data_IF_267619805080
#
_entry.id   IF_267619805080
#
_cell.length_a   1.000
_cell.length_b   1.000
_cell.length_c   1.000
_cell.angle_alpha   90.00
_cell.angle_beta   90.00
_cell.angle_gamma   90.00
#
_symmetry.space_group_name_H-M   'P 1'
#
loop_
_entity.id
_entity.type
_entity.pdbx_description
1 polymer ?
#
# COMPACT_ATOMS: atom_id res chain seq x y z
N UNK A 1 -22.42 26.69 -62.68
CA UNK A 1 -23.30 27.90 -63.20
C UNK A 1 -24.03 29.03 -61.94
N UNK A 2 -24.34 28.50 -60.85
CA UNK A 2 -24.86 30.12 -60.06
C UNK A 2 -23.50 30.89 -59.57
N UNK A 3 -22.37 30.21 -59.46
CA UNK A 3 -21.29 30.96 -58.71
C UNK A 3 -20.32 31.44 -60.22
N UNK A 4 -20.56 31.18 -61.02
CA UNK A 4 -20.08 31.69 -62.96
C UNK A 4 -20.98 32.98 -63.33
N UNK A 5 -22.59 32.67 -62.84
CA UNK A 5 -23.38 34.12 -63.20
C UNK A 5 -23.82 35.04 -62.18
N UNK A 6 -23.16 34.91 -60.76
CA UNK A 6 -22.75 36.10 -60.06
C UNK A 6 -24.07 36.01 -59.52
N UNK A 7 -24.53 35.52 -59.22
CA UNK A 7 -26.29 35.21 -58.66
C UNK A 7 -26.16 35.09 -57.24
N UNK A 8 -26.10 35.87 -56.61
CA UNK A 8 -25.59 36.04 -55.09
C UNK A 8 -26.80 35.64 -54.17
N UNK A 9 -28.45 36.02 -54.84
CA UNK A 9 -29.69 35.19 -53.61
C UNK A 9 -29.55 33.80 -53.75
N UNK A 10 -28.86 32.82 -55.29
CA UNK A 10 -29.30 31.32 -54.94
C UNK A 10 -28.10 30.99 -54.31
N UNK A 11 -26.73 31.54 -54.03
CA UNK A 11 -25.72 31.33 -53.75
C UNK A 11 -26.20 31.01 -52.29
N UNK A 12 -26.56 32.45 -51.20
CA UNK A 12 -26.72 33.02 -50.34
C UNK A 12 -28.10 31.99 -49.68
N UNK A 13 -29.21 31.75 -50.35
CA UNK A 13 -30.11 30.45 -50.21
C UNK A 13 -29.40 29.14 -49.41
N UNK A 14 -28.62 28.52 -50.59
CA UNK A 14 -27.66 27.31 -50.52
C UNK A 14 -26.44 26.76 -48.92
N UNK A 15 -26.20 28.98 -49.21
CA UNK A 15 -25.32 28.45 -48.04
C UNK A 15 -26.10 28.12 -46.58
N UNK A 16 -27.53 28.78 -46.79
CA UNK A 16 -28.35 28.98 -45.44
C UNK A 16 -28.65 27.62 -45.17
N UNK A 17 -29.75 26.94 -46.31
CA UNK A 17 -29.58 25.74 -46.57
C UNK A 17 -28.71 24.44 -45.94
N UNK A 18 -27.09 24.65 -46.09
CA UNK A 18 -26.08 24.31 -45.40
C UNK A 18 -26.20 24.28 -44.36
N UNK A 19 -26.38 25.58 -43.77
CA UNK A 19 -25.80 26.00 -42.31
C UNK A 19 -27.35 25.06 -41.61
N UNK A 20 -28.33 25.08 -41.60
CA UNK A 20 -29.77 24.61 -41.23
C UNK A 20 -29.65 23.27 -41.33
N UNK A 21 -28.87 22.17 -42.43
CA UNK A 21 -28.72 20.97 -42.40
C UNK A 21 -27.30 20.62 -40.96
N UNK A 22 -26.75 21.31 -41.26
CA UNK A 22 -24.72 21.27 -39.98
C UNK A 22 -26.01 21.43 -38.98
N UNK A 23 -26.72 22.67 -38.59
CA UNK A 23 -27.17 22.33 -36.92
C UNK A 23 -28.34 21.37 -36.73
N UNK A 24 -29.32 21.01 -37.20
CA UNK A 24 -30.13 19.93 -37.38
C UNK A 24 -28.95 18.07 -37.48
N UNK A 25 -27.85 18.17 -37.66
CA UNK A 25 -27.05 16.96 -37.60
C UNK A 25 -26.13 16.89 -36.50
N UNK A 26 -25.83 18.36 -35.98
CA UNK A 26 -25.00 18.43 -34.62
C UNK A 26 -26.22 18.70 -33.28
N UNK A 27 -27.45 18.70 -33.56
CA UNK A 27 -28.56 18.45 -32.60
C UNK A 27 -28.81 17.39 -32.64
N UNK A 28 -28.60 16.38 -33.75
CA UNK A 28 -29.13 15.14 -33.78
C UNK A 28 -28.06 14.32 -32.72
N UNK A 29 -26.82 14.91 -32.90
CA UNK A 29 -25.61 14.60 -32.23
C UNK A 29 -25.57 14.12 -30.67
N UNK A 30 -25.75 15.79 -30.60
CA UNK A 30 -26.27 15.95 -28.89
C UNK A 30 -26.98 15.62 -28.49
N UNK A 31 -28.42 15.07 -29.15
CA UNK A 31 -29.57 13.99 -28.75
C UNK A 31 -29.23 12.53 -28.60
N UNK A 32 -27.86 12.12 -29.10
CA UNK A 32 -27.76 10.80 -29.19
C UNK A 32 -26.03 10.60 -29.02
N UNK A 33 -25.71 11.10 -28.04
CA UNK A 33 -24.73 10.74 -27.17
C UNK A 33 -23.68 9.47 -27.80
N UNK A 34 -24.30 8.44 -27.81
CA UNK A 34 -23.91 7.31 -28.02
C UNK A 34 -23.45 7.24 -30.27
N UNK A 35 -23.96 8.18 -30.79
CA UNK A 35 -23.27 8.34 -31.81
C UNK A 35 -22.18 8.73 -31.99
N UNK A 36 -21.81 9.65 -30.95
CA UNK A 36 -20.72 10.10 -31.00
C UNK A 36 -19.76 9.22 -30.69
N UNK A 37 -18.17 9.43 -31.51
CA UNK A 37 -17.03 8.41 -30.95
C UNK A 37 -16.24 9.33 -30.27
N UNK A 38 -16.67 8.40 -29.30
CA UNK A 38 -15.47 9.02 -27.95
C UNK A 38 -14.20 8.24 -28.16
N UNK A 39 -13.15 9.14 -28.66
CA UNK A 39 -12.00 9.16 -29.12
C UNK A 39 -11.16 8.59 -27.88
N UNK A 40 -10.96 9.26 -26.73
CA UNK A 40 -11.34 9.16 -24.90
C UNK A 40 -11.46 7.77 -24.64
N UNK A 41 -12.17 7.02 -25.10
CA UNK A 41 -12.86 5.57 -24.64
C UNK A 41 -12.00 4.69 -25.34
N UNK A 42 -11.47 4.54 -26.91
CA UNK A 42 -10.52 4.26 -27.62
C UNK A 42 -9.47 3.88 -27.14
N UNK A 43 -8.90 5.44 -26.64
CA UNK A 43 -7.32 5.29 -26.21
C UNK A 43 -7.16 4.47 -25.36
N UNK A 44 -8.34 4.39 -24.43
CA UNK A 44 -8.21 3.08 -22.75
C UNK A 44 -8.48 1.79 -23.52
N UNK A 45 -8.80 1.27 -24.96
CA UNK A 45 -8.48 -0.19 -25.20
C UNK A 45 -7.66 -0.28 -26.16
N UNK A 46 -6.41 0.59 -26.73
CA UNK A 46 -5.37 0.51 -27.80
C UNK A 46 -4.05 -0.09 -26.64
N UNK A 47 -3.98 0.54 -25.40
CA UNK A 47 -3.08 -0.11 -24.53
C UNK A 47 -2.57 -2.00 -23.64
N UNK A 48 -3.26 -2.75 -24.63
CA UNK A 48 -2.62 -3.75 -24.47
C UNK A 48 -1.05 -4.32 -23.88
N UNK A 49 0.08 -3.50 -24.97
CA UNK A 49 1.12 -3.44 -24.73
C UNK A 49 1.63 -2.67 -23.28
N UNK A 50 0.67 -1.85 -23.12
CA UNK A 50 0.98 -1.26 -22.26
C UNK A 50 0.51 -2.19 -20.50
N UNK A 51 -0.63 -2.86 -20.71
CA UNK A 51 -0.77 -3.99 -19.83
C UNK A 51 -0.01 -4.67 -19.85
N UNK A 52 0.63 -5.55 -20.89
CA UNK A 52 1.42 -6.68 -21.09
C UNK A 52 3.03 -5.84 -20.41
N UNK A 53 3.23 -4.70 -21.25
CA UNK A 53 4.65 -4.08 -20.48
C UNK A 53 4.77 -4.02 -18.62
N UNK A 54 3.66 -3.56 -18.15
CA UNK A 54 2.87 -3.48 -16.70
C UNK A 54 3.34 -4.80 -16.03
N UNK A 55 2.70 -5.47 -16.67
CA UNK A 55 2.98 -7.11 -16.44
C UNK A 55 4.41 -7.71 -16.26
N UNK A 56 5.02 -7.65 -17.47
CA UNK A 56 6.93 -7.81 -16.89
C UNK A 56 7.81 -6.81 -16.07
N UNK A 57 7.39 -5.14 -16.30
CA UNK A 57 7.87 -4.37 -15.17
C UNK A 57 7.56 -5.49 -13.54
N UNK A 58 6.43 -5.51 -13.08
CA UNK A 58 6.27 -6.00 -11.79
C UNK A 58 6.28 -7.50 -11.74
N UNK A 59 6.48 -8.41 -12.91
CA UNK A 59 7.53 -9.40 -12.84
C UNK A 59 8.99 -9.47 -12.33
N UNK A 60 9.46 -8.50 -13.20
CA UNK A 60 11.13 -8.18 -12.94
C UNK A 60 10.87 -7.45 -12.08
N UNK A 61 10.37 -6.65 -11.13
CA UNK A 61 10.51 -5.93 -9.79
C UNK A 61 9.95 -7.07 -8.73
N UNK A 62 9.27 -8.32 -9.25
CA UNK A 62 8.81 -9.07 -8.41
C UNK A 62 10.14 -10.41 -8.24
N UNK A 63 10.71 -10.41 -8.93
CA UNK A 63 12.05 -11.31 -8.86
C UNK A 63 13.31 -10.71 -8.56
N UNK A 64 13.42 -9.21 -8.62
CA UNK A 64 14.51 -8.37 -8.01
C UNK A 64 13.97 -8.23 -6.44
N UNK A 65 13.41 -8.40 -6.14
CA UNK A 65 12.88 -8.09 -4.52
C UNK A 65 12.59 -9.54 -4.07
N UNK A 66 12.04 -10.39 -4.76
CA UNK A 66 12.47 -12.23 -4.20
C UNK A 66 14.22 -12.26 -3.93
N UNK A 67 14.63 -12.11 -4.68
CA UNK A 67 16.24 -12.61 -5.21
C UNK A 67 16.77 -11.82 -3.71
N UNK A 68 16.98 -10.74 -3.64
CA UNK A 68 17.54 -9.53 -2.83
C UNK A 68 17.22 -9.87 -1.63
N UNK A 69 16.17 -10.53 -1.22
CA UNK A 69 15.20 -11.18 0.47
C UNK A 69 15.63 -12.66 0.39
N UNK A 70 16.05 -13.32 -0.60
CA UNK A 70 16.30 -14.77 -0.61
C UNK A 70 17.57 -14.66 -0.05
N UNK A 71 18.78 -13.96 -0.94
CA UNK A 71 20.21 -13.96 -0.87
C UNK A 71 20.98 -13.45 1.11
N UNK A 72 19.64 -12.90 1.25
CA UNK A 72 20.01 -12.74 2.83
C UNK A 72 19.46 -14.04 3.64
N UNK A 73 19.15 -14.74 3.36
CA UNK A 73 18.17 -15.90 3.76
C UNK A 73 19.59 -17.43 3.88
N UNK A 74 19.81 -18.36 5.10
CA UNK A 74 20.71 -19.39 5.02
C UNK A 74 19.96 -20.09 4.23
N UNK A 75 18.57 -20.84 5.17
CA UNK A 75 17.22 -21.58 4.63
C UNK A 75 16.73 -20.57 3.29
N UNK A 76 16.98 -20.88 2.17
CA UNK A 76 16.18 -20.41 0.98
C UNK A 76 14.83 -20.59 0.94
N UNK A 77 13.67 -19.41 0.93
CA UNK A 77 12.07 -19.64 0.61
C UNK A 77 12.01 -19.34 -0.90
N UNK A 78 11.11 -20.77 -1.10
CA UNK A 78 9.96 -20.23 -2.81
C UNK A 78 9.24 -18.98 -3.04
N UNK A 79 9.07 -18.77 -4.13
CA UNK A 79 8.39 -17.31 -4.68
C UNK A 79 7.00 -17.25 -3.90
N UNK A 80 6.51 -18.54 -4.09
CA UNK A 80 5.35 -18.71 -3.36
C UNK A 80 5.55 -18.58 -1.82
N UNK A 81 6.09 -18.79 -0.66
CA UNK A 81 6.51 -18.58 0.37
C UNK A 81 6.79 -16.85 0.72
N UNK A 82 7.68 -16.41 -0.55
CA UNK A 82 7.67 -14.66 -0.45
C UNK A 82 6.15 -14.06 -0.37
N UNK A 83 5.33 -14.51 -1.29
CA UNK A 83 4.63 -14.04 -1.62
C UNK A 83 3.28 -13.99 0.02
N UNK A 84 3.77 -14.99 0.06
CA UNK A 84 3.01 -15.37 1.65
C UNK A 84 3.36 -14.10 2.38
N UNK A 85 4.61 -14.26 2.92
CA UNK A 85 4.89 -13.53 4.00
C UNK A 85 4.78 -12.00 3.51
N UNK A 86 4.84 -11.68 2.13
CA UNK A 86 4.40 -10.07 1.73
C UNK A 86 2.53 -9.63 1.52
N UNK A 87 2.40 -10.71 1.90
CA UNK A 87 0.44 -10.74 1.90
C UNK A 87 -0.11 -9.73 2.65
N UNK A 88 0.07 -9.63 3.76
CA UNK A 88 -0.72 -9.09 5.08
C UNK A 88 -1.75 -10.09 5.37
N UNK A 89 -1.78 -11.23 4.81
CA UNK A 89 -2.42 -12.65 5.75
C UNK A 89 -1.84 -12.99 6.71
N UNK A 90 -2.38 -13.15 8.13
CA UNK A 90 -1.39 -13.41 9.22
C UNK A 90 -1.44 -15.12 9.42
N UNK A 91 -2.44 -15.95 8.33
CA UNK A 91 -2.58 -17.60 8.90
C UNK A 91 -1.42 -17.68 7.38
N UNK A 92 -1.07 -16.82 6.55
CA UNK A 92 0.01 -17.21 4.79
C UNK A 92 1.43 -16.81 5.96
N UNK A 93 1.68 -15.95 6.55
CA UNK A 93 2.59 -14.97 7.17
C UNK A 93 3.19 -15.98 8.21
N UNK A 94 2.34 -16.90 9.03
CA UNK A 94 2.20 -18.15 10.52
C UNK A 94 3.42 -19.21 9.59
N UNK A 95 2.46 -19.41 8.15
CA UNK A 95 2.62 -20.63 7.51
C UNK A 95 4.10 -20.89 7.04
N UNK A 96 4.76 -19.45 6.47
CA UNK A 96 6.06 -19.31 6.02
C UNK A 96 6.86 -19.31 7.56
N UNK A 97 6.36 -18.53 8.46
CA UNK A 97 7.16 -19.14 9.53
C UNK A 97 7.48 -20.34 10.17
N UNK A 98 6.65 -21.13 9.97
CA UNK A 98 6.51 -22.58 10.65
C UNK A 98 7.36 -23.61 9.34
N UNK A 99 7.61 -23.10 8.58
CA UNK A 99 8.11 -23.69 7.36
C UNK A 99 9.67 -23.38 7.45
N UNK A 100 9.92 -22.48 8.05
CA UNK A 100 11.77 -21.72 7.86
C UNK A 100 12.07 -21.30 9.11
N UNK A 101 12.66 -21.93 9.45
CA UNK A 101 13.17 -22.02 11.40
C UNK A 101 13.62 -20.49 11.15
N UNK A 102 14.53 -20.26 10.48
CA UNK A 102 15.55 -18.54 10.56
C UNK A 102 14.41 -17.37 10.37
N UNK A 103 13.30 -17.52 9.73
CA UNK A 103 12.19 -16.14 9.62
C UNK A 103 10.77 -16.79 11.07
N UNK A 104 10.86 -17.88 11.42
CA UNK A 104 10.30 -18.23 12.32
C UNK A 104 10.99 -17.31 13.34
N UNK A 105 12.66 -17.79 13.94
CA UNK A 105 12.72 -16.97 14.91
C UNK A 105 13.31 -15.67 14.84
N UNK A 106 13.40 -15.09 13.43
CA UNK A 106 13.75 -13.62 13.52
C UNK A 106 12.34 -12.98 13.83
N UNK A 107 10.88 -13.45 13.15
CA UNK A 107 9.44 -13.06 13.40
C UNK A 107 9.08 -13.09 14.66
N UNK A 108 9.54 -13.99 15.62
CA UNK A 108 8.80 -14.87 16.82
C UNK A 108 8.33 -13.61 17.75
N UNK A 109 7.50 -13.31 18.14
CA UNK A 109 7.53 -12.46 19.56
C UNK A 109 8.35 -12.19 20.76
N UNK A 110 8.87 -11.22 20.96
CA UNK A 110 9.88 -11.71 22.54
C UNK A 110 8.85 -11.29 23.47
N UNK A 111 8.75 -12.11 23.71
CA UNK A 111 7.46 -11.89 25.04
C UNK A 111 7.46 -11.04 26.17
N UNK A 112 8.82 -11.32 26.51
CA UNK A 112 9.12 -10.38 28.23
C UNK A 112 9.45 -9.31 27.95
N UNK A 113 9.70 -8.79 26.31
CA UNK A 113 10.27 -7.21 25.73
C UNK A 113 9.08 -6.86 25.42
N UNK A 114 8.02 -7.65 25.29
CA UNK A 114 6.92 -7.01 24.63
C UNK A 114 6.30 -6.32 25.96
N UNK A 115 6.12 -7.06 27.29
CA UNK A 115 5.54 -6.99 28.27
C UNK A 115 5.96 -5.77 28.75
N UNK A 116 7.33 -5.81 28.65
CA UNK A 116 7.96 -4.54 29.41
C UNK A 116 7.55 -2.99 28.91
N UNK A 117 6.69 -2.65 27.91
CA UNK A 117 5.60 -2.04 27.34
C UNK A 117 3.60 -1.99 26.54
N UNK A 118 3.83 -2.65 27.98
CA UNK A 118 2.49 -2.79 28.11
C UNK A 118 2.01 -2.22 29.63
N UNK A 119 1.42 -1.65 29.58
CA UNK A 119 0.86 -1.27 30.85
C UNK A 119 0.00 -2.00 31.74
N UNK A 120 0.29 -2.19 32.88
CA UNK A 120 -0.47 -3.08 33.88
C UNK A 120 0.35 -4.38 34.13
N UNK A 121 1.61 -4.74 32.59
CA UNK A 121 1.75 -6.27 33.16
C UNK A 121 2.47 -6.13 34.35
N UNK A 122 3.48 -7.12 34.53
CA UNK A 122 4.48 -7.61 35.61
C UNK A 122 5.74 -6.68 35.28
N UNK A 123 6.47 -7.06 34.36
CA UNK A 123 7.32 -6.55 33.55
C UNK A 123 6.89 -4.94 33.34
N UNK A 124 5.93 -4.45 32.57
CA UNK A 124 6.43 -3.65 32.98
C UNK A 124 6.18 -2.56 34.31
N UNK A 125 5.65 -2.80 35.22
CA UNK A 125 5.29 -2.32 36.57
C UNK A 125 7.00 -2.35 37.36
N UNK A 126 7.87 -3.81 36.91
CA UNK A 126 9.48 -3.54 37.75
C UNK A 126 10.00 -3.05 36.55
N UNK A 127 9.80 -2.40 36.14
CA UNK A 127 11.32 -1.93 34.72
C UNK A 127 11.12 -0.35 35.48
N UNK A 128 10.37 0.41 36.39
CA UNK A 128 10.70 1.68 36.94
C UNK A 128 11.10 2.86 36.08
N UNK A 129 11.10 2.81 35.41
CA UNK A 129 12.21 4.20 34.33
C UNK A 129 11.56 4.70 33.12
N UNK A 130 10.28 4.81 33.20
CA UNK A 130 9.53 6.27 32.32
C UNK A 130 9.54 5.59 30.49
N UNK A 131 9.21 4.64 30.50
CA UNK A 131 9.32 3.84 28.94
C UNK A 131 7.74 4.18 29.00
N UNK A 132 8.30 4.34 27.20
CA UNK A 132 6.64 4.12 26.62
C UNK A 132 6.19 3.18 26.51
N UNK A 133 4.77 3.19 26.62
CA UNK A 133 3.79 1.79 26.79
C UNK A 133 2.83 1.91 26.01
N UNK A 134 2.14 0.78 25.69
CA UNK A 134 0.69 0.92 25.33
C UNK A 134 -0.52 0.55 26.50
N UNK A 135 -1.79 0.73 26.07
CA UNK A 135 -2.97 0.55 26.94
C UNK A 135 -3.94 -0.26 26.29
N UNK A 136 -4.29 -0.92 27.16
CA UNK A 136 -5.56 -1.67 26.97
C UNK A 136 -5.34 -2.64 25.45
N UNK A 137 -4.67 -3.55 25.29
CA UNK A 137 -3.65 -4.17 24.53
C UNK A 137 -3.36 -5.20 25.16
N UNK A 138 -2.79 -6.66 24.77
CA UNK A 138 -2.50 -7.54 24.71
C UNK A 138 -1.22 -7.80 24.00
N UNK A 139 -0.24 -8.62 24.44
CA UNK A 139 1.52 -8.77 23.45
C UNK A 139 0.95 -9.36 22.30
N UNK A 140 -0.07 -10.52 22.26
CA UNK A 140 -0.31 -11.34 21.03
C UNK A 140 -1.18 -10.64 20.32
N UNK A 141 -1.82 -9.45 20.80
CA UNK A 141 -3.22 -8.92 19.90
C UNK A 141 -2.14 -7.84 19.38
N UNK A 142 -1.05 -6.79 20.13
CA UNK A 142 -0.05 -6.23 19.22
C UNK A 142 0.89 -7.00 18.49
N UNK A 143 1.18 -7.83 18.33
CA UNK A 143 1.85 -9.02 17.71
C UNK A 143 1.54 -9.44 16.56
N UNK A 144 0.48 -9.46 16.72
CA UNK A 144 -1.11 -10.08 15.28
C UNK A 144 -0.54 -8.96 14.80
N UNK A 145 -0.99 -7.81 14.85
CA UNK A 145 -1.08 -6.29 14.67
C UNK A 145 0.46 -5.83 13.35
N UNK A 146 1.35 -6.03 14.30
CA UNK A 146 3.12 -5.79 13.60
C UNK A 146 2.79 -6.42 12.51
N UNK A 147 3.00 -7.89 12.46
CA UNK A 147 3.10 -8.88 11.40
C UNK A 147 2.43 -8.83 10.74
N UNK A 148 1.11 -8.15 10.31
CA UNK A 148 0.47 -8.22 9.90
C UNK A 148 0.63 -6.18 8.98
N UNK A 149 1.16 -5.56 9.55
CA UNK A 149 1.07 -4.04 9.38
C UNK A 149 2.77 -4.09 9.00
N UNK A 150 3.88 -4.54 9.04
CA UNK A 150 5.12 -4.50 8.98
C UNK A 150 5.53 -5.09 7.44
N UNK A 151 6.56 -3.90 7.57
CA UNK A 151 7.00 -4.20 5.73
C UNK A 151 8.33 -5.15 6.17
N UNK A 152 7.76 -6.42 5.65
CA UNK A 152 8.61 -7.66 5.60
C UNK A 152 10.04 -7.76 4.26
N UNK A 153 10.12 -6.68 3.59
CA UNK A 153 11.13 -6.45 3.22
C UNK A 153 12.43 -5.67 3.90
N UNK A 154 11.86 -5.16 5.25
CA UNK A 154 12.77 -4.74 6.01
C UNK A 154 12.97 -5.10 7.45
N UNK A 155 12.77 -6.46 7.05
CA UNK A 155 12.74 -7.60 8.19
C UNK A 155 14.39 -7.60 8.75
N UNK A 156 15.17 -7.09 7.85
CA UNK A 156 16.18 -7.42 8.67
C UNK A 156 16.84 -5.56 8.70
N UNK A 157 16.49 -5.01 8.55
CA UNK A 157 16.91 -3.54 9.60
C UNK A 157 16.90 -3.76 11.05
N UNK A 158 17.58 -2.78 11.70
CA UNK A 158 17.23 -3.29 13.18
C UNK A 158 15.65 -2.70 13.66
N UNK A 159 15.25 -1.74 12.90
CA UNK A 159 13.94 -1.45 13.20
C UNK A 159 12.74 -0.70 12.04
N UNK A 160 11.85 -0.95 12.10
CA UNK A 160 10.75 -0.01 10.87
C UNK A 160 9.48 0.54 11.56
N UNK A 161 8.75 1.28 11.40
CA UNK A 161 7.72 1.97 11.95
C UNK A 161 6.57 1.61 11.02
N UNK A 162 5.40 1.25 11.78
CA UNK A 162 3.83 1.56 10.90
C UNK A 162 3.46 2.08 11.84
N UNK A 163 1.95 2.50 11.55
CA UNK A 163 1.29 3.50 12.23
C UNK A 163 0.07 2.81 13.26
N UNK A 164 0.05 3.50 14.27
CA UNK A 164 -0.81 3.26 15.33
C UNK A 164 -2.41 3.15 15.35
N UNK A 165 -2.95 3.57 14.10
CA UNK A 165 -4.95 3.53 13.51
C UNK A 165 -5.78 3.17 14.41
N UNK A 166 -5.25 1.95 15.29
CA UNK A 166 -6.65 1.33 16.24
C UNK A 166 -5.69 0.59 17.10
N UNK A 167 -4.54 0.99 17.87
CA UNK A 167 -3.36 0.55 18.96
C UNK A 167 -2.82 2.74 19.25
N UNK A 168 -3.52 2.31 21.42
CA UNK A 168 -3.70 3.12 21.72
C UNK A 168 -1.81 2.90 22.37
N UNK A 169 -1.35 4.18 22.76
CA UNK A 169 -0.32 3.86 22.72
C UNK A 169 0.53 5.54 23.34
N UNK A 170 1.17 5.52 24.54
CA UNK A 170 1.99 6.59 25.01
C UNK A 170 3.33 6.45 24.78
N UNK A 171 3.90 7.82 24.04
CA UNK A 171 5.62 7.84 24.01
C UNK A 171 6.16 9.09 24.90
N UNK A 172 6.98 8.23 26.11
CA UNK A 172 7.64 8.79 26.79
C UNK A 172 8.92 9.81 26.39
N UNK A 173 8.43 11.00 25.67
CA UNK A 173 9.88 11.56 25.48
C UNK A 173 10.62 12.12 26.89
N UNK A 174 11.83 11.74 25.91
CA UNK A 174 13.04 12.12 27.12
C UNK A 174 12.46 11.59 28.84
N UNK A 175 11.47 10.42 28.64
CA UNK A 175 11.17 9.80 30.01
C UNK A 175 10.49 10.59 30.81
N UNK A 176 9.91 11.27 30.42
CA UNK A 176 9.19 12.72 31.33
C UNK A 176 7.77 13.16 30.74
N UNK A 177 7.95 13.16 29.71
CA UNK A 177 6.76 13.80 28.95
C UNK A 177 6.05 12.71 27.91
N UNK A 178 4.70 12.37 28.29
CA UNK A 178 4.05 11.68 27.68
C UNK A 178 3.31 12.30 26.26
N UNK A 179 3.20 11.56 25.48
CA UNK A 179 2.21 11.75 23.75
C UNK A 179 1.69 10.83 23.56
N UNK A 180 0.79 11.12 22.99
CA UNK A 180 -0.13 10.00 22.32
C UNK A 180 1.01 9.60 21.01
N UNK A 181 1.24 8.23 21.32
CA UNK A 181 2.07 7.48 19.56
C UNK A 181 1.31 7.55 18.86
N UNK A 182 1.69 8.51 16.95
CA UNK A 182 0.85 7.89 15.95
C UNK A 182 1.97 6.61 15.35
N UNK A 183 2.30 6.01 15.65
CA UNK A 183 3.32 4.78 15.18
C UNK A 183 4.10 3.80 16.30
N UNK A 184 3.99 2.68 15.97
CA UNK A 184 4.81 1.60 16.65
C UNK A 184 6.32 1.47 15.97
N UNK A 185 7.22 1.93 16.89
CA UNK A 185 8.62 1.47 16.45
C UNK A 185 9.17 -0.10 16.65
N UNK A 186 9.32 -1.09 15.69
CA UNK A 186 8.88 -2.72 15.40
C UNK A 186 10.77 -2.69 15.76
N UNK A 187 11.25 -2.90 16.60
CA UNK A 187 12.38 -3.43 17.11
C UNK A 187 12.65 -4.75 16.69
N UNK A 188 13.61 -5.50 15.88
CA UNK A 188 14.15 -6.17 15.28
C UNK A 188 15.16 -6.85 15.01
N UNK A 189 15.69 -8.19 14.63
CA UNK A 189 16.44 -8.99 15.35
C UNK A 189 16.39 -10.29 15.21
N UNK A 190 17.70 -11.26 15.25
CA UNK A 190 17.87 -12.56 14.55
C UNK A 190 16.54 -13.49 15.45
N UNK A 191 16.38 -12.52 16.85
CA UNK A 191 16.00 -13.32 17.82
C UNK A 191 14.62 -13.09 18.29
N UNK A 192 13.91 -12.37 17.45
CA UNK A 192 12.45 -11.94 16.92
C UNK A 192 12.16 -10.58 17.24
N UNK A 193 10.55 -9.70 17.50
CA UNK A 193 10.57 -8.49 17.30
C UNK A 193 10.12 -8.46 18.53
N UNK A 194 9.53 -6.72 18.53
CA UNK A 194 8.35 -6.60 19.50
C UNK A 194 8.50 -4.80 19.49
N UNK A 195 7.30 -4.21 19.76
CA UNK A 195 6.58 -3.08 19.27
C UNK A 195 6.89 -2.05 20.33
N UNK A 196 7.14 -1.12 20.24
CA UNK A 196 7.34 0.18 21.36
C UNK A 196 6.85 1.65 20.51
N UNK A 197 5.59 1.99 21.72
CA UNK A 197 4.83 3.54 21.07
C UNK A 197 5.90 4.50 20.53
N UNK A 198 5.64 4.87 19.69
CA UNK A 198 6.82 6.49 19.03
C UNK A 198 5.90 7.23 18.10
N UNK A 199 6.64 8.36 18.46
CA UNK A 199 5.76 9.61 17.75
C UNK A 199 6.86 9.83 16.48
N UNK A 200 6.00 10.54 15.93
CA UNK A 200 7.10 10.65 14.37
C UNK A 200 7.32 12.54 14.98
N UNK A 201 8.58 12.68 15.00
CA UNK A 201 9.35 13.70 14.90
C UNK A 201 9.14 14.54 13.68
N UNK A 202 8.24 15.68 13.80
CA UNK A 202 8.27 16.53 12.57
C UNK A 202 9.26 17.43 12.54
#
# INVERSE_FOLDING_TARGET
MAKELGDRELIDKYKLKGKTLEMAMKDHLNKNDFLVRLKEREKLFKDNESIASTRKWMEADFKKRYNSFNDKLTDKITEKQFKDLTSHDLNRIKEVMLNNEELGNRLKLKEFKQKEHIYGTEEYNNRNNGQSYFKDITERKLYNYMLKNMDMKKIYQHYQFIDTKKIYGIDMINKITPVSSDQIKIHQGKDGIHGVPNRKMR
#
